data_IF_859317985068
#
_entry.id   IF_859317985068
#
_cell.length_a   1.000
_cell.length_b   1.000
_cell.length_c   1.000
_cell.angle_alpha   90.00
_cell.angle_beta   90.00
_cell.angle_gamma   90.00
#
_symmetry.space_group_name_H-M   'P 1'
#
loop_
_entity.id
_entity.type
_entity.pdbx_description
1 polymer ?
#
# COMPACT_ATOMS: atom_id res chain seq x y z
N UNK A 1 3.93 3.63 -6.26
CA UNK A 1 3.76 2.33 -6.63
C UNK A 1 3.08 2.01 -8.15
N UNK A 2 3.36 0.89 -8.75
CA UNK A 2 3.06 1.29 -10.05
C UNK A 2 1.91 1.99 -10.23
N UNK A 3 1.79 2.57 -11.63
CA UNK A 3 0.69 3.28 -11.60
C UNK A 3 -1.09 2.44 -12.39
N UNK A 4 -0.87 1.44 -12.25
CA UNK A 4 -1.67 0.31 -12.95
C UNK A 4 -2.70 -0.01 -12.10
N UNK A 5 -2.02 -0.22 -10.43
CA UNK A 5 -2.67 -0.73 -9.07
C UNK A 5 -4.05 -0.12 -9.09
N UNK A 6 -5.03 -0.78 -8.74
CA UNK A 6 -6.10 -0.81 -8.46
C UNK A 6 -6.70 0.20 -7.50
N UNK A 7 -7.21 1.49 -6.95
CA UNK A 7 -7.55 1.52 -5.61
C UNK A 7 -9.10 2.35 -5.61
N UNK A 8 -9.40 1.78 -4.43
CA UNK A 8 -11.07 1.78 -4.45
C UNK A 8 -11.52 2.91 -4.06
N UNK A 9 -12.17 3.77 -4.92
CA UNK A 9 -12.97 5.15 -4.65
C UNK A 9 -14.33 4.79 -4.09
N UNK A 10 -14.87 5.85 -3.32
CA UNK A 10 -15.49 5.73 -1.96
C UNK A 10 -17.08 5.37 -2.63
N UNK A 11 -17.45 5.11 -3.57
CA UNK A 11 -18.49 4.22 -4.51
C UNK A 11 -18.03 2.92 -4.57
N UNK A 12 -17.07 2.59 -3.94
CA UNK A 12 -16.54 1.07 -4.21
C UNK A 12 -16.38 0.82 -5.44
N UNK A 13 -16.41 1.47 -6.43
CA UNK A 13 -15.47 1.37 -8.22
C UNK A 13 -14.07 1.21 -7.71
N UNK A 14 -13.17 0.62 -9.03
CA UNK A 14 -11.49 0.41 -8.73
C UNK A 14 -11.33 1.60 -9.85
N UNK A 15 -10.61 2.40 -9.48
CA UNK A 15 -9.54 3.20 -11.03
C UNK A 15 -7.88 3.03 -10.40
N UNK A 16 -7.49 2.81 -11.73
CA UNK A 16 -5.89 2.88 -11.58
C UNK A 16 -5.53 3.88 -10.96
N UNK A 17 -4.64 3.70 -10.40
CA UNK A 17 -3.80 4.44 -9.66
C UNK A 17 -3.32 6.23 -10.09
N UNK A 18 -2.51 5.66 -11.28
CA UNK A 18 -2.12 6.64 -12.33
C UNK A 18 -2.96 7.77 -12.71
N UNK A 19 -4.79 7.53 -12.87
CA UNK A 19 -5.74 7.75 -13.13
C UNK A 19 -6.00 9.32 -12.02
N UNK A 20 -5.83 8.48 -10.44
CA UNK A 20 -5.93 9.51 -9.07
C UNK A 20 -5.67 10.81 -9.09
N UNK A 21 -6.66 11.60 -8.64
CA UNK A 21 -6.12 13.18 -8.82
C UNK A 21 -5.67 13.95 -7.14
N UNK A 22 -5.16 14.81 -6.93
CA UNK A 22 -5.04 15.43 -5.98
C UNK A 22 -6.84 16.32 -5.84
N UNK A 23 -7.19 15.69 -4.23
CA UNK A 23 -8.62 15.98 -4.27
C UNK A 23 -9.81 14.72 -4.19
N UNK A 24 -9.20 13.79 -4.86
CA UNK A 24 -10.19 12.44 -4.96
C UNK A 24 -10.30 12.10 -4.10
N UNK A 25 -11.19 11.30 -3.72
CA UNK A 25 -11.52 10.31 -2.35
C UNK A 25 -10.90 9.14 -2.38
N UNK A 26 -10.60 8.51 -2.03
CA UNK A 26 -10.27 6.75 -1.61
C UNK A 26 -10.29 6.00 -0.69
N UNK A 27 -10.87 4.46 -0.99
CA UNK A 27 -11.48 4.01 0.39
C UNK A 27 -9.59 3.67 0.94
N UNK A 28 -9.59 3.77 2.58
CA UNK A 28 -8.45 3.52 3.33
C UNK A 28 -9.16 2.54 4.49
N UNK A 29 -7.87 2.34 5.22
CA UNK A 29 -8.41 1.84 6.79
C UNK A 29 -7.99 3.11 7.84
N UNK A 30 -8.60 3.11 8.81
CA UNK A 30 -8.37 4.02 9.71
C UNK A 30 -7.52 3.47 10.82
N UNK A 31 -7.20 4.39 12.43
CA UNK A 31 -6.59 3.23 12.84
C UNK A 31 -7.15 2.67 14.12
N UNK A 32 -8.61 2.54 13.60
CA UNK A 32 -9.89 1.41 14.59
C UNK A 32 -9.71 -0.28 13.39
N UNK A 33 -8.76 0.01 12.01
CA UNK A 33 -9.00 -1.18 11.45
C UNK A 33 -10.19 -0.89 10.64
N UNK A 34 -11.05 -0.05 10.82
CA UNK A 34 -12.62 0.49 9.97
C UNK A 34 -11.94 1.00 8.59
N UNK A 35 -12.36 0.76 7.45
CA UNK A 35 -12.39 1.02 6.59
C UNK A 35 -13.48 2.47 6.44
N UNK A 36 -12.37 3.06 5.69
CA UNK A 36 -12.53 4.68 5.80
C UNK A 36 -11.89 6.15 4.52
N UNK A 37 -13.35 7.29 4.35
CA UNK A 37 -12.18 7.59 3.05
C UNK A 37 -11.09 8.38 3.66
N UNK A 38 -10.37 7.77 2.72
CA UNK A 38 -9.18 9.45 2.34
C UNK A 38 -9.17 9.92 1.60
N UNK A 39 -8.64 11.30 1.27
CA UNK A 39 -8.37 12.25 0.56
C UNK A 39 -6.91 12.33 0.05
N UNK A 40 -7.10 11.99 -1.60
CA UNK A 40 -5.86 12.30 -1.97
C UNK A 40 -4.85 13.47 -1.71
N UNK A 41 -3.99 13.92 -1.36
CA UNK A 41 -3.85 15.26 -0.61
C UNK A 41 -2.25 15.76 -2.08
N UNK A 42 -1.51 14.91 -1.95
CA UNK A 42 -0.56 15.28 -2.47
C UNK A 42 -0.18 13.73 -3.80
N UNK A 43 -0.24 13.91 -4.65
CA UNK A 43 0.52 13.01 -5.68
C UNK A 43 1.63 13.52 -6.68
N UNK A 44 2.21 12.33 -7.02
CA UNK A 44 3.80 12.49 -7.58
C UNK A 44 3.96 11.48 -8.72
N UNK A 45 4.30 11.49 -9.86
CA UNK A 45 4.88 10.76 -10.83
C UNK A 45 6.57 10.57 -11.02
N UNK A 46 7.16 10.07 -10.61
CA UNK A 46 8.79 9.46 -10.24
C UNK A 46 9.18 8.64 -10.69
N UNK A 47 9.90 8.27 -11.02
CA UNK A 47 11.37 7.52 -11.57
C UNK A 47 11.71 6.43 -10.32
N UNK A 48 11.94 5.64 -10.04
CA UNK A 48 12.35 5.19 -8.42
C UNK A 48 12.69 3.26 -9.02
N UNK A 49 14.22 2.99 -8.25
CA UNK A 49 14.24 1.83 -8.12
C UNK A 49 12.95 0.49 -7.68
N UNK A 50 12.42 0.15 -7.90
CA UNK A 50 11.49 -0.71 -7.85
C UNK A 50 11.50 -2.29 -7.54
N UNK A 51 10.73 -2.59 -6.66
CA UNK A 51 10.72 -4.14 -6.09
C UNK A 51 9.84 -4.77 -6.95
N UNK A 52 9.50 -6.12 -7.71
CA UNK A 52 8.37 -6.49 -7.55
C UNK A 52 8.64 -7.26 -6.25
N UNK A 53 7.51 -7.34 -5.73
CA UNK A 53 7.08 -8.17 -4.25
C UNK A 53 5.94 -9.34 -4.77
N UNK A 54 5.81 -10.59 -4.97
CA UNK A 54 5.13 -11.56 -5.35
C UNK A 54 4.64 -12.43 -4.16
N UNK A 55 2.99 -12.47 -4.03
CA UNK A 55 2.23 -13.15 -2.88
C UNK A 55 1.68 -14.46 -3.74
N UNK A 56 1.43 -15.17 -3.30
CA UNK A 56 0.47 -15.77 -3.79
C UNK A 56 -0.77 -16.18 -4.67
N UNK A 57 -1.50 -15.09 -4.26
CA UNK A 57 -2.60 -14.16 -5.47
C UNK A 57 -2.20 -12.95 -6.29
N UNK A 58 -1.14 -12.62 -5.22
CA UNK A 58 -0.86 -11.11 -5.61
C UNK A 58 0.43 -10.50 -6.16
N UNK A 59 0.99 -9.69 -6.78
CA UNK A 59 2.09 -9.11 -7.19
C UNK A 59 1.81 -7.45 -6.89
N UNK A 60 2.77 -7.01 -6.06
CA UNK A 60 2.89 -5.32 -6.04
C UNK A 60 4.12 -5.33 -6.51
N UNK A 61 4.18 -3.82 -7.16
CA UNK A 61 5.41 -3.42 -7.30
C UNK A 61 5.71 -2.04 -6.68
N UNK A 62 6.46 -1.53 -6.00
CA UNK A 62 6.61 -0.29 -5.10
C UNK A 62 7.98 -0.41 -5.53
N UNK A 63 8.17 0.98 -4.98
CA UNK A 63 10.09 1.56 -4.63
C UNK A 63 10.53 0.94 -3.70
N UNK A 64 11.93 0.96 -3.84
CA UNK A 64 12.71 0.06 -2.42
C UNK A 64 12.29 0.94 -0.93
N UNK A 65 11.99 2.11 -1.16
CA UNK A 65 11.53 2.68 0.07
C UNK A 65 10.62 2.36 0.60
N UNK A 66 9.64 1.55 0.12
CA UNK A 66 8.45 1.23 0.94
C UNK A 66 8.07 0.35 2.05
N UNK A 67 7.11 0.55 2.65
CA UNK A 67 7.43 0.01 3.58
C UNK A 67 5.85 -0.55 3.91
N UNK A 68 5.95 -2.17 4.32
CA UNK A 68 4.66 -2.91 4.59
C UNK A 68 4.52 -2.76 6.16
N UNK A 69 2.62 -3.58 6.49
CA UNK A 69 2.56 -3.84 7.79
C UNK A 69 3.26 -5.29 8.12
N UNK A 70 3.87 -5.74 9.46
CA UNK A 70 4.64 -6.82 9.32
C UNK A 70 3.93 -7.62 10.68
N UNK A 71 3.93 -8.49 11.26
CA UNK A 71 2.99 -9.17 12.22
C UNK A 71 3.79 -8.59 12.98
N UNK A 72 2.20 -8.39 14.23
CA UNK A 72 2.34 -7.26 14.81
C UNK A 72 2.00 -5.66 14.68
N UNK A 73 1.81 -5.40 13.98
CA UNK A 73 1.37 -3.99 13.63
C UNK A 73 2.81 -3.28 13.33
N UNK A 74 3.97 -3.72 12.61
CA UNK A 74 5.02 -2.65 12.66
C UNK A 74 5.39 -2.69 11.27
N UNK A 75 5.52 -1.49 10.98
CA UNK A 75 6.24 -0.55 9.97
C UNK A 75 7.55 -1.56 9.57
N UNK A 76 8.10 -2.28 8.52
CA UNK A 76 8.74 -2.98 7.95
C UNK A 76 9.05 -2.65 7.06
N UNK A 77 10.11 -1.81 6.26
CA UNK A 77 10.78 -1.52 5.38
C UNK A 77 11.18 -2.51 4.34
N UNK A 78 10.33 -2.42 2.97
CA UNK A 78 10.40 -4.01 2.27
C UNK A 78 11.67 -4.23 2.01
N UNK A 79 13.08 -3.79 1.97
CA UNK A 79 14.86 -4.00 1.89
C UNK A 79 14.75 -4.63 3.54
N UNK A 80 13.91 -4.73 4.48
CA UNK A 80 14.43 -5.86 5.29
C UNK A 80 13.30 -6.86 5.37
N UNK A 81 12.60 -7.30 4.18
CA UNK A 81 11.90 -8.72 4.30
C UNK A 81 12.61 -9.42 3.12
N UNK A 82 12.39 -11.11 3.58
CA UNK A 82 12.68 -11.76 2.14
C UNK A 82 11.39 -13.10 2.28
N UNK A 83 11.68 -13.76 1.12
CA UNK A 83 10.87 -14.69 0.97
C UNK A 83 10.85 -15.97 2.41
N UNK A 84 9.58 -16.10 2.51
CA UNK A 84 9.08 -16.40 3.67
C UNK A 84 8.55 -15.67 5.10
N UNK A 85 8.61 -14.29 4.94
CA UNK A 85 7.76 -13.34 6.24
C UNK A 85 6.50 -13.32 5.26
N UNK A 86 6.04 -12.85 6.15
CA UNK A 86 4.80 -12.40 6.21
C UNK A 86 4.49 -11.01 6.24
N UNK A 87 3.27 -10.23 5.33
CA UNK A 87 2.91 -8.80 5.81
C UNK A 87 1.48 -8.80 5.90
N UNK A 88 0.97 -7.81 6.40
CA UNK A 88 -0.59 -7.83 6.79
C UNK A 88 -1.34 -7.50 5.17
N UNK A 89 -2.51 -8.26 5.54
CA UNK A 89 -3.46 -8.14 4.23
C UNK A 89 -4.68 -7.34 4.86
N UNK A 90 -5.23 -6.88 3.45
CA UNK A 90 -6.71 -6.11 3.98
C UNK A 90 -7.80 -7.04 4.78
N UNK A 91 -8.05 -8.46 4.71
CA UNK A 91 -8.86 -8.70 5.46
C UNK A 91 -8.09 -9.10 7.21
N UNK A 92 -7.19 -8.59 7.34
CA UNK A 92 -6.17 -8.47 9.08
C UNK A 92 -5.55 -10.18 8.77
N UNK A 93 -5.58 -10.84 7.81
CA UNK A 93 -4.39 -11.98 7.64
C UNK A 93 -2.72 -11.65 6.86
N UNK A 94 -1.90 -12.82 7.61
CA UNK A 94 -0.84 -12.44 6.93
C UNK A 94 -1.05 -13.12 6.01
N UNK A 95 -0.37 -12.34 4.84
CA UNK A 95 -0.13 -13.07 3.72
C UNK A 95 1.50 -13.57 3.36
N UNK A 96 2.07 -14.37 2.99
CA UNK A 96 3.82 -14.71 2.91
C UNK A 96 4.11 -13.98 1.33
N UNK A 97 5.28 -13.65 1.74
CA UNK A 97 6.45 -13.40 0.55
C UNK A 97 6.62 -14.44 0.00
N UNK A 98 6.30 -14.49 -1.56
CA UNK A 98 7.05 -15.63 -1.59
C UNK A 98 8.33 -15.48 -2.84
N UNK A 99 8.41 -14.14 -3.49
CA UNK A 99 9.09 -13.83 -4.07
C UNK A 99 9.59 -11.94 -3.95
N UNK A 100 10.93 -11.94 -3.94
CA UNK A 100 11.13 -10.58 -4.02
C UNK A 100 12.26 -10.19 -5.30
N UNK A 101 12.04 -9.66 -5.73
CA UNK A 101 13.02 -9.68 -7.57
C UNK A 101 13.39 -7.74 -7.71
N UNK A 102 14.14 -7.19 -7.79
CA UNK A 102 14.96 -5.79 -8.36
C UNK A 102 14.48 -5.92 -9.44
N UNK A 103 13.76 -4.81 -10.31
CA UNK A 103 13.24 -4.56 -11.49
C UNK A 103 13.68 -3.65 -11.85
N UNK A 104 14.67 -2.29 -11.45
CA UNK A 104 15.43 -1.23 -12.08
C UNK A 104 14.39 -0.21 -11.57
N UNK A 105 14.85 0.61 -11.95
CA UNK A 105 14.32 2.21 -12.48
C UNK A 105 12.47 1.80 -12.88
N UNK A 106 12.10 2.25 -12.80
CA UNK A 106 10.41 2.50 -12.99
C UNK A 106 9.42 3.80 -12.64
N UNK A 107 8.72 3.94 -13.83
CA UNK A 107 7.88 4.83 -13.39
C UNK A 107 6.55 4.48 -12.01
N UNK A 108 6.66 5.60 -11.36
CA UNK A 108 5.79 4.98 -10.03
C UNK A 108 5.03 6.51 -9.77
N UNK A 109 4.04 5.96 -9.27
CA UNK A 109 2.97 7.23 -8.66
C UNK A 109 3.20 6.76 -7.45
N UNK A 110 3.47 8.23 -6.66
CA UNK A 110 3.29 8.33 -5.14
C UNK A 110 2.20 9.33 -4.77
N UNK A 111 1.19 9.09 -4.16
CA UNK A 111 0.65 9.72 -3.28
C UNK A 111 0.57 10.01 -2.06
N UNK A 112 -0.24 10.96 -1.35
CA UNK A 112 -0.84 10.95 0.01
C UNK A 112 -1.98 11.41 0.43
N UNK A 113 -2.40 10.33 1.32
CA UNK A 113 -4.15 10.40 1.48
C UNK A 113 -3.90 11.00 2.97
N UNK A 114 -5.26 11.40 3.50
CA UNK A 114 -5.15 12.23 4.71
C UNK A 114 -7.14 11.56 5.40
N UNK A 115 -7.37 11.42 6.33
CA UNK A 115 -6.64 11.72 7.76
C UNK A 115 -5.26 10.69 7.95
N UNK A 116 -5.78 9.52 7.66
CA UNK A 116 -5.18 8.17 8.39
C UNK A 116 -3.76 7.59 7.59
N UNK A 117 -3.46 8.09 6.29
CA UNK A 117 -2.36 7.84 5.50
C UNK A 117 -2.41 6.49 5.03
N UNK A 118 -3.22 5.64 5.17
CA UNK A 118 -3.52 4.06 4.43
C UNK A 118 -4.30 4.26 4.07
N UNK A 119 -3.91 3.49 2.63
CA UNK A 119 -5.17 2.97 1.27
C UNK A 119 -5.03 2.25 0.64
N UNK A 120 -6.10 1.21 0.56
CA UNK A 120 -6.43 0.15 -0.26
C UNK A 120 -6.18 0.18 -1.58
N UNK A 121 -5.26 -0.92 -2.03
CA UNK A 121 -4.70 -1.11 -3.54
C UNK A 121 -4.53 -2.66 -3.83
N UNK A 122 -5.02 -2.98 -4.91
CA UNK A 122 -5.21 -4.08 -5.50
C UNK A 122 -5.40 -5.52 -4.34
N UNK A 123 -6.11 -4.93 -2.85
CA UNK A 123 -6.70 -5.86 -1.99
C UNK A 123 -5.81 -5.86 -1.05
N UNK A 124 -4.48 -4.77 -1.14
CA UNK A 124 -3.48 -4.60 0.03
C UNK A 124 -3.82 -3.19 0.76
N UNK A 125 -3.18 -3.42 1.63
CA UNK A 125 -3.39 -1.71 2.50
C UNK A 125 -1.88 -1.47 2.41
N UNK A 126 -1.71 0.02 1.92
CA UNK A 126 -0.67 0.13 1.41
C UNK A 126 -0.27 1.38 2.77
N UNK A 127 0.16 1.42 3.17
CA UNK A 127 1.09 2.66 4.39
C UNK A 127 1.64 3.81 3.27
N UNK A 128 1.33 5.23 3.20
CA UNK A 128 1.86 5.94 2.66
C UNK A 128 3.21 7.07 3.77
N UNK A 129 2.93 6.79 4.66
CA UNK A 129 3.31 7.82 5.48
C UNK A 129 3.19 7.81 7.36
N UNK A 130 4.22 7.45 8.31
CA UNK A 130 4.28 7.04 9.86
C UNK A 130 2.55 7.04 10.06
N UNK A 131 2.24 5.63 10.45
CA UNK A 131 0.31 6.07 10.77
C UNK A 131 0.53 5.89 12.54
N UNK A 132 -0.84 6.99 12.99
CA UNK A 132 -1.58 6.55 13.52
C UNK A 132 -1.32 5.08 14.26
N UNK A 133 -1.02 5.09 15.66
CA UNK A 133 -0.59 3.35 16.16
C UNK A 133 -2.21 3.02 16.08
N UNK A 134 -2.62 2.07 15.09
CA UNK A 134 -3.27 1.04 15.04
C UNK A 134 -3.77 0.51 16.27
N UNK A 135 -4.68 0.69 17.18
CA UNK A 135 -5.07 -0.01 17.90
C UNK A 135 -5.80 -1.33 18.17
N UNK A 136 -5.17 -2.96 17.87
CA UNK A 136 -5.85 -4.22 17.30
C UNK A 136 -6.00 -4.39 19.25
N UNK A 137 -7.34 -4.30 19.31
CA UNK A 137 -8.13 -5.15 20.59
C UNK A 137 -8.02 -6.58 20.41
N UNK A 138 -7.11 -7.57 20.94
CA UNK A 138 -6.62 -9.04 21.69
C UNK A 138 -8.21 -9.62 21.80
#
# INVERSE_FOLDING_TARGET
MDGNVEVLNEDGTASKLKNIAKGDIILGIDCTGDIANQTVVNLAHIESECLRVSFAEHVIICSKGHVFIGAGVVEVPVMSLKCGDSVLSTDGSLIEIISIEDIGTRPVVAIEVKPHHMFIADGIVHHNKTACAMRVEY
#
